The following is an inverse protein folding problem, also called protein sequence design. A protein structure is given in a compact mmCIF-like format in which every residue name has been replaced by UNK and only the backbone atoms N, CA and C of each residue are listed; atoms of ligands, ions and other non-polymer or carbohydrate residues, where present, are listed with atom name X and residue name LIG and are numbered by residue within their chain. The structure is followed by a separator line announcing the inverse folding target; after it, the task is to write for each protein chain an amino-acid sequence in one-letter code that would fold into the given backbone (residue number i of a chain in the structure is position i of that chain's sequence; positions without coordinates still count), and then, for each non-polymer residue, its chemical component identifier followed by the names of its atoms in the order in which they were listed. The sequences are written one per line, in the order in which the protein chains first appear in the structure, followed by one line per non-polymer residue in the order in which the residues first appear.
data_IF_988290113214
#
_entry.id   IF_988290113214
#
_cell.length_a   1.000
_cell.length_b   1.000
_cell.length_c   1.000
_cell.angle_alpha   90.00
_cell.angle_beta   90.00
_cell.angle_gamma   90.00
#
_symmetry.space_group_name_H-M   'P 1'
#
loop_
_entity.id
_entity.type
_entity.pdbx_description
1 polymer ?
#
# COMPACT_ATOMS: atom_id res chain seq x y z
N UNK A 1 -22.72 35.90 24.25
CA UNK A 1 -23.20 35.99 22.69
C UNK A 1 -22.50 34.47 22.19
N UNK A 2 -23.59 33.76 22.10
CA UNK A 2 -22.92 32.15 21.73
C UNK A 2 -23.03 32.42 20.08
N UNK A 3 -22.07 32.43 19.48
CA UNK A 3 -22.06 31.68 17.72
C UNK A 3 -22.28 30.43 17.72
N UNK A 4 -23.31 30.34 16.65
CA UNK A 4 -23.65 28.76 16.54
C UNK A 4 -22.41 28.19 15.53
N UNK A 5 -21.90 27.39 16.00
CA UNK A 5 -20.76 26.49 15.13
C UNK A 5 -21.58 26.24 13.62
N UNK A 6 -21.23 26.37 12.35
CA UNK A 6 -21.70 26.11 11.34
C UNK A 6 -21.54 24.45 11.34
N UNK A 7 -23.03 24.10 10.83
CA UNK A 7 -22.34 22.36 10.75
C UNK A 7 -22.08 21.83 9.46
N UNK A 8 -21.31 20.79 9.14
CA UNK A 8 -20.67 20.64 7.70
C UNK A 8 -21.95 20.62 6.37
N UNK A 9 -20.78 21.54 5.38
CA UNK A 9 -21.45 21.39 4.18
C UNK A 9 -22.03 20.60 3.50
N UNK A 10 -23.41 20.37 3.01
CA UNK A 10 -23.24 19.18 1.97
C UNK A 10 -22.32 19.63 0.43
N UNK A 11 -21.38 18.75 0.01
CA UNK A 11 -20.56 19.36 -0.75
C UNK A 11 -19.01 18.88 0.04
N UNK A 12 -18.30 18.61 1.03
CA UNK A 12 -16.86 18.27 1.78
C UNK A 12 -16.60 17.15 0.92
N UNK A 13 -15.48 17.48 0.02
CA UNK A 13 -15.24 15.98 -0.44
C UNK A 13 -14.46 15.93 0.78
N UNK A 14 -14.86 14.59 1.20
CA UNK A 14 -14.43 13.26 1.96
C UNK A 14 -12.73 12.92 1.36
N UNK A 15 -12.00 12.80 1.61
CA UNK A 15 -10.57 12.92 0.89
C UNK A 15 -10.95 11.40 0.49
N UNK A 16 -10.91 11.23 -0.63
CA UNK A 16 -10.68 9.52 -1.44
C UNK A 16 -9.97 9.16 -0.51
N UNK A 17 -10.78 7.84 -0.11
CA UNK A 17 -9.87 6.84 0.89
C UNK A 17 -8.57 6.38 0.33
N UNK A 18 -7.37 7.69 1.31
CA UNK A 18 -5.85 7.18 0.97
C UNK A 18 -5.73 6.06 2.10
N UNK A 19 -5.84 4.45 1.18
CA UNK A 19 -5.10 3.60 2.19
C UNK A 19 -4.11 3.92 3.00
N UNK A 20 -3.97 3.99 3.82
CA UNK A 20 -3.15 5.06 4.94
C UNK A 20 -1.92 4.68 4.41
N UNK A 21 -0.65 5.50 4.93
CA UNK A 21 0.77 5.28 4.59
C UNK A 21 0.94 4.34 5.23
N UNK A 22 0.60 3.53 6.26
CA UNK A 22 0.61 2.51 6.45
C UNK A 22 0.58 1.09 6.54
N UNK A 23 -1.34 1.19 5.44
CA UNK A 23 -1.13 0.03 4.34
C UNK A 23 -0.37 -0.32 3.60
N UNK A 24 0.37 0.69 2.68
CA UNK A 24 1.45 0.65 1.92
C UNK A 24 2.24 0.18 2.35
N UNK A 25 2.99 0.59 3.53
CA UNK A 25 4.26 0.17 4.23
C UNK A 25 4.17 -1.20 4.99
N UNK A 26 2.77 -1.79 5.20
CA UNK A 26 2.30 -2.98 5.49
C UNK A 26 2.60 -3.74 4.36
N UNK A 27 1.77 -3.45 3.51
CA UNK A 27 2.10 -4.55 1.97
C UNK A 27 4.07 -4.54 1.37
N UNK A 28 3.85 -3.42 1.70
CA UNK A 28 5.75 -3.93 1.21
C UNK A 28 6.87 -4.46 2.63
N UNK A 29 5.91 -4.38 3.32
CA UNK A 29 7.33 -4.90 4.51
C UNK A 29 6.46 -6.69 4.40
N UNK A 30 5.43 -7.00 3.98
CA UNK A 30 5.00 -8.40 3.54
C UNK A 30 5.62 -8.87 2.66
N UNK A 31 6.10 -7.76 1.48
CA UNK A 31 6.63 -8.68 0.04
C UNK A 31 8.43 -8.89 0.51
N UNK A 32 8.99 -7.77 1.45
CA UNK A 32 10.48 -7.92 1.35
C UNK A 32 10.46 -9.04 2.18
N UNK A 33 9.42 -9.57 3.33
CA UNK A 33 10.06 -10.74 4.18
C UNK A 33 9.93 -11.81 3.35
N UNK A 34 9.18 -11.70 2.26
CA UNK A 34 9.26 -13.23 0.98
C UNK A 34 10.71 -13.17 0.53
N UNK A 35 11.60 -12.17 0.81
CA UNK A 35 13.09 -12.53 0.84
C UNK A 35 13.64 -13.00 1.72
N UNK A 36 13.30 -13.21 2.92
CA UNK A 36 13.88 -13.97 3.71
C UNK A 36 14.93 -15.32 3.67
N UNK A 37 15.62 -15.42 3.66
CA UNK A 37 16.44 -16.73 3.62
C UNK A 37 16.92 -16.97 1.81
N UNK A 38 16.49 -16.16 1.67
CA UNK A 38 16.76 -16.15 -0.19
C UNK A 38 18.16 -17.00 -0.47
N UNK A 39 19.15 -16.28 0.17
CA UNK A 39 20.92 -16.85 0.28
C UNK A 39 20.95 -18.29 0.37
N UNK A 40 19.82 -19.11 1.19
CA UNK A 40 19.81 -20.27 1.55
C UNK A 40 19.28 -21.13 0.35
N UNK A 41 18.88 -20.56 -0.39
CA UNK A 41 17.82 -21.41 -0.95
C UNK A 41 18.94 -21.31 -2.40
N UNK A 42 17.85 -22.39 -3.91
CA UNK A 42 18.88 -22.63 -4.77
C UNK A 42 18.84 -21.18 -5.22
N UNK A 43 20.01 -21.13 -6.42
CA UNK A 43 19.96 -20.20 -7.13
C UNK A 43 18.87 -19.89 -8.55
N UNK A 44 18.45 -21.09 -8.67
CA UNK A 44 17.30 -21.48 -9.96
C UNK A 44 16.24 -20.90 -9.36
N UNK A 45 15.99 -21.19 -7.92
CA UNK A 45 14.96 -20.21 -7.14
C UNK A 45 14.97 -18.70 -7.48
N UNK A 46 15.75 -18.00 -7.25
CA UNK A 46 16.04 -16.54 -7.06
C UNK A 46 14.92 -15.78 -7.84
N UNK A 47 15.04 -16.36 -9.39
CA UNK A 47 14.20 -15.20 -9.61
C UNK A 47 12.73 -15.35 -9.21
N UNK A 48 12.25 -16.27 -9.48
CA UNK A 48 10.82 -16.91 -8.83
C UNK A 48 10.77 -16.37 -7.41
N UNK A 49 11.38 -15.79 -6.79
CA UNK A 49 11.08 -15.02 -5.34
C UNK A 49 10.95 -13.84 -5.65
N UNK A 50 12.16 -13.31 -6.52
CA UNK A 50 12.18 -11.53 -6.84
C UNK A 50 10.63 -11.25 -7.47
N UNK A 51 10.38 -12.21 -8.59
CA UNK A 51 9.30 -12.08 -9.13
C UNK A 51 7.82 -11.84 -8.54
N UNK A 52 7.52 -12.74 -7.76
CA UNK A 52 6.80 -12.45 -6.61
C UNK A 52 6.80 -10.81 -5.68
N UNK A 53 7.96 -10.82 -5.17
CA UNK A 53 8.20 -9.45 -5.15
C UNK A 53 7.45 -9.02 -5.75
N UNK A 54 8.20 -8.63 -7.02
CA UNK A 54 7.84 -7.31 -8.42
C UNK A 54 6.23 -7.30 -8.30
N UNK A 55 5.42 -8.29 -8.28
CA UNK A 55 4.22 -8.41 -8.54
C UNK A 55 3.55 -7.70 -7.36
N UNK A 56 3.80 -8.43 -6.27
CA UNK A 56 3.31 -7.92 -4.65
C UNK A 56 3.26 -5.89 -4.92
N UNK A 57 4.50 -5.67 -5.31
CA UNK A 57 4.90 -4.16 -5.32
C UNK A 57 3.80 -3.21 -6.58
N UNK A 58 4.02 -4.08 -7.17
CA UNK A 58 3.06 -3.65 -8.69
C UNK A 58 1.69 -3.67 -8.01
N UNK A 59 1.25 -4.54 -8.03
CA UNK A 59 -0.29 -4.59 -7.16
C UNK A 59 -0.46 -3.32 -6.33
N UNK A 60 0.34 -3.18 -5.33
CA UNK A 60 0.12 -2.31 -4.09
C UNK A 60 0.70 -0.89 -4.54
N UNK A 61 1.18 -0.74 -5.54
CA UNK A 61 1.31 0.88 -6.11
C UNK A 61 0.17 1.14 -7.37
N UNK A 62 0.03 0.20 -7.97
CA UNK A 62 -1.57 0.19 -8.74
C UNK A 62 -2.81 0.33 -8.31
N UNK A 63 -2.94 -0.20 -6.83
CA UNK A 63 -4.00 0.60 -6.04
C UNK A 63 -4.23 1.34 -5.47
N UNK A 64 -2.98 2.18 -5.19
CA UNK A 64 -2.68 3.12 -4.79
C UNK A 64 -2.67 4.49 -5.76
N UNK A 65 -2.78 3.92 -7.05
CA UNK A 65 -2.46 5.06 -8.20
C UNK A 65 -4.01 5.10 -9.04
N UNK A 66 -4.27 4.18 -9.05
CA UNK A 66 -5.81 3.65 -9.29
C UNK A 66 -6.93 5.16 -9.04
N UNK A 67 -6.50 4.99 -8.03
CA UNK A 67 -7.37 6.31 -6.87
C UNK A 67 -6.92 8.03 -6.97
N UNK A 68 -6.22 8.32 -8.05
CA UNK A 68 -5.52 9.27 -7.84
C UNK A 68 -6.45 10.61 -8.96
#
# INVERSE_FOLDING_TARGET
MTVPTPGPRPGDPRPPDERPVAALRADVEEAVAGLDGLDARPVAEHPAAFERVHSALGRALSAGSERG
#
